data_IF_866345914431
#
_entry.id   IF_866345914431
#
_cell.length_a   1.000
_cell.length_b   1.000
_cell.length_c   1.000
_cell.angle_alpha   90.00
_cell.angle_beta   90.00
_cell.angle_gamma   90.00
#
_symmetry.space_group_name_H-M   'P 1'
#
loop_
_entity.id
_entity.type
_entity.pdbx_description
1 polymer ?
#
# COMPACT_ATOMS: atom_id res chain seq x y z
N UNK A 1 -45.40 -23.97 9.21
CA UNK A 1 -44.79 -24.21 8.56
C UNK A 1 -43.58 -23.38 7.68
N UNK A 2 -44.20 -22.04 7.41
CA UNK A 2 -43.24 -21.46 6.70
C UNK A 2 -42.50 -20.82 7.53
N UNK A 3 -43.06 -20.37 8.45
CA UNK A 3 -41.98 -19.25 9.44
C UNK A 3 -40.78 -19.62 9.96
N UNK A 4 -40.94 -21.16 10.16
CA UNK A 4 -39.52 -21.80 10.99
C UNK A 4 -38.33 -21.62 10.09
N UNK A 5 -39.19 -21.70 8.37
CA UNK A 5 -38.11 -21.93 7.45
C UNK A 5 -37.55 -20.25 7.21
N UNK A 6 -38.25 -19.64 7.30
CA UNK A 6 -38.04 -18.42 7.06
C UNK A 6 -36.37 -18.07 8.57
N UNK A 7 -36.76 -18.29 9.35
CA UNK A 7 -36.35 -17.86 10.45
C UNK A 7 -34.60 -18.16 10.39
N UNK A 8 -34.86 -19.67 10.09
CA UNK A 8 -33.23 -20.60 10.02
C UNK A 8 -32.82 -20.21 8.65
N UNK A 9 -33.33 -19.76 7.63
CA UNK A 9 -32.93 -19.01 6.64
C UNK A 9 -31.64 -17.48 6.92
N UNK A 10 -32.75 -16.96 7.49
CA UNK A 10 -32.19 -15.96 7.76
C UNK A 10 -31.14 -16.22 8.66
N UNK A 11 -31.00 -16.62 9.81
CA UNK A 11 -30.14 -16.82 10.75
C UNK A 11 -28.68 -17.34 10.38
N UNK A 12 -29.22 -18.55 9.07
CA UNK A 12 -28.26 -19.04 8.34
C UNK A 12 -27.00 -17.81 7.67
N UNK A 13 -28.03 -17.30 7.04
CA UNK A 13 -27.74 -16.05 6.70
C UNK A 13 -26.28 -15.52 7.07
N UNK A 14 -27.04 -14.39 8.26
CA UNK A 14 -25.88 -13.78 9.01
C UNK A 14 -24.81 -14.88 9.38
N UNK A 15 -24.59 -16.39 9.75
CA UNK A 15 -23.97 -17.00 10.07
C UNK A 15 -22.88 -16.75 9.39
N UNK A 16 -23.22 -17.04 8.50
CA UNK A 16 -22.20 -17.20 7.06
C UNK A 16 -21.94 -15.43 6.37
N UNK A 17 -22.70 -14.60 6.61
CA UNK A 17 -22.31 -12.77 6.79
C UNK A 17 -21.09 -13.39 7.88
N UNK A 18 -21.10 -13.21 9.01
CA UNK A 18 -19.86 -13.12 10.26
C UNK A 18 -18.66 -13.88 10.05
N UNK A 19 -18.76 -15.29 9.51
CA UNK A 19 -17.81 -16.09 8.81
C UNK A 19 -17.34 -15.67 7.79
N UNK A 20 -17.33 -14.85 6.78
CA UNK A 20 -17.08 -13.99 5.45
C UNK A 20 -16.52 -13.17 6.33
N UNK A 21 -16.96 -12.16 7.14
CA UNK A 21 -16.65 -11.01 7.59
C UNK A 21 -15.09 -11.57 8.16
N UNK A 22 -15.13 -11.93 9.30
CA UNK A 22 -14.17 -12.66 10.00
C UNK A 22 -13.23 -13.13 9.05
N UNK A 23 -13.21 -14.37 7.94
CA UNK A 23 -12.29 -14.51 7.34
C UNK A 23 -11.64 -13.52 6.32
N UNK A 24 -12.46 -12.12 6.56
CA UNK A 24 -11.42 -11.31 5.42
C UNK A 24 -10.69 -10.12 6.22
N UNK A 25 -10.85 -10.44 7.74
CA UNK A 25 -9.81 -9.81 8.80
C UNK A 25 -8.64 -10.28 8.84
N UNK A 26 -8.86 -12.11 9.01
CA UNK A 26 -8.20 -12.90 9.08
C UNK A 26 -7.04 -12.90 7.80
N UNK A 27 -7.69 -12.84 6.56
CA UNK A 27 -6.57 -13.12 5.62
C UNK A 27 -6.34 -11.55 4.93
N UNK A 28 -6.07 -10.78 5.92
CA UNK A 28 -5.89 -9.47 6.00
C UNK A 28 -4.41 -9.55 6.82
N UNK A 29 -4.95 -10.16 8.12
CA UNK A 29 -3.78 -10.26 9.30
C UNK A 29 -2.78 -11.41 8.69
N UNK A 30 -2.72 -11.43 8.03
CA UNK A 30 -1.54 -12.18 7.21
C UNK A 30 0.08 -11.45 6.34
N UNK A 31 0.95 -11.75 7.46
CA UNK A 31 1.84 -10.99 6.59
C UNK A 31 2.92 -11.18 5.40
N UNK A 32 1.73 -11.08 4.32
CA UNK A 32 1.86 -12.17 2.97
C UNK A 32 3.18 -11.66 2.41
N UNK A 33 3.42 -10.19 2.32
CA UNK A 33 4.28 -9.32 1.57
C UNK A 33 5.88 -9.71 2.30
N UNK A 34 5.68 -9.57 3.72
CA UNK A 34 6.80 -10.09 4.61
C UNK A 34 7.41 -11.47 4.52
N UNK A 35 6.56 -12.34 4.66
CA UNK A 35 6.33 -13.72 3.91
C UNK A 35 7.46 -14.34 2.57
N UNK A 36 6.97 -13.38 2.08
CA UNK A 36 7.07 -13.18 0.57
C UNK A 36 8.92 -12.93 0.03
N UNK A 37 9.13 -11.54 1.47
CA UNK A 37 10.86 -11.07 0.91
C UNK A 37 11.41 -11.69 1.85
N UNK A 38 11.04 -12.61 3.02
CA UNK A 38 11.48 -12.82 3.91
C UNK A 38 12.31 -14.49 3.16
N UNK A 39 11.25 -15.09 2.68
CA UNK A 39 11.60 -16.54 1.93
C UNK A 39 12.40 -16.44 0.70
N UNK A 40 12.16 -15.55 0.04
CA UNK A 40 12.85 -15.76 -1.12
C UNK A 40 13.77 -14.56 -1.53
N UNK A 41 13.85 -13.95 -0.22
CA UNK A 41 15.20 -12.43 -0.42
C UNK A 41 16.42 -12.78 0.76
N UNK A 42 15.54 -13.34 1.53
CA UNK A 42 16.27 -13.42 2.81
C UNK A 42 16.27 -12.11 3.50
N UNK A 43 15.38 -11.10 3.49
CA UNK A 43 15.05 -10.21 4.16
C UNK A 43 13.87 -9.78 4.88
N UNK A 44 14.24 -9.95 6.19
CA UNK A 44 13.00 -9.19 6.95
C UNK A 44 12.58 -7.74 7.12
N UNK A 45 11.77 -7.69 6.41
CA UNK A 45 10.99 -6.01 6.25
C UNK A 45 10.72 -5.59 7.48
N UNK A 46 10.65 -6.14 9.00
CA UNK A 46 10.61 -5.56 9.74
C UNK A 46 12.11 -4.97 10.77
N UNK A 47 12.86 -5.59 10.19
CA UNK A 47 14.53 -5.05 10.83
C UNK A 47 15.18 -3.72 10.13
N UNK A 48 14.58 -3.71 8.62
CA UNK A 48 14.76 -2.77 7.67
C UNK A 48 14.40 -1.68 7.27
N UNK A 49 14.90 -0.53 7.11
CA UNK A 49 14.26 1.01 6.46
C UNK A 49 12.69 1.30 7.59
N UNK A 50 11.93 1.48 7.49
CA UNK A 50 10.77 2.25 8.27
C UNK A 50 10.08 1.02 9.45
N UNK A 51 10.48 -0.40 9.32
CA UNK A 51 9.81 -1.41 9.96
C UNK A 51 8.37 -1.85 9.32
N UNK A 52 7.78 -1.12 7.85
CA UNK A 52 6.53 -1.30 7.52
C UNK A 52 7.04 -3.19 6.43
N UNK A 53 5.83 -3.40 6.91
CA UNK A 53 5.67 -4.78 5.92
C UNK A 53 4.56 -4.53 4.98
N UNK A 54 4.69 -3.44 4.68
CA UNK A 54 3.94 -2.98 2.66
C UNK A 54 4.67 -3.72 1.57
N UNK A 55 4.13 -3.15 0.48
CA UNK A 55 4.48 -3.35 -1.09
C UNK A 55 5.39 -2.20 -1.43
N UNK A 56 5.29 -1.08 -0.82
CA UNK A 56 6.16 -0.17 -0.63
C UNK A 56 7.89 -0.71 -0.18
N UNK A 57 8.03 -1.08 1.03
CA UNK A 57 8.41 -1.53 1.67
C UNK A 57 9.33 -2.57 0.80
N UNK A 58 8.82 -3.89 0.23
CA UNK A 58 9.41 -4.83 -0.93
C UNK A 58 10.02 -3.94 -1.93
N UNK A 59 9.33 -2.96 -2.54
CA UNK A 59 10.03 -2.35 -3.69
C UNK A 59 11.47 -1.78 -3.27
N UNK A 60 11.29 -1.34 -1.98
CA UNK A 60 12.93 -0.37 -1.24
C UNK A 60 13.59 -1.13 -1.24
N UNK A 61 13.40 -2.20 -0.78
CA UNK A 61 14.71 -3.66 0.44
C UNK A 61 14.63 -4.69 -1.19
N UNK A 62 13.74 -5.40 -1.18
CA UNK A 62 13.55 -6.27 -2.18
C UNK A 62 14.27 -6.03 -3.93
N UNK A 63 14.84 -7.12 -3.93
CA UNK A 63 15.19 -7.49 -5.53
C UNK A 63 13.96 -7.36 -6.17
N UNK A 64 13.57 -6.69 -7.66
CA UNK A 64 12.25 -6.47 -8.46
C UNK A 64 11.06 -7.34 -8.49
N UNK A 65 12.06 -8.78 -8.60
CA UNK A 65 11.17 -10.03 -8.97
C UNK A 65 10.43 -10.19 -7.66
N UNK A 66 11.26 -10.20 -6.46
CA UNK A 66 10.52 -10.73 -5.47
C UNK A 66 9.24 -9.61 -4.95
N UNK A 67 9.55 -8.33 -5.34
CA UNK A 67 9.02 -7.34 -4.51
C UNK A 67 7.38 -7.37 -6.00
N UNK A 68 7.84 -7.68 -7.23
CA UNK A 68 6.51 -7.96 -7.82
C UNK A 68 5.69 -9.07 -7.29
N UNK A 69 6.88 -10.48 -6.84
CA UNK A 69 5.47 -11.39 -6.46
C UNK A 69 4.82 -10.89 -5.49
N UNK A 70 5.61 -9.93 -4.50
CA UNK A 70 4.80 -9.19 -3.03
C UNK A 70 3.50 -8.75 -3.05
N UNK A 71 3.57 -7.55 -4.91
CA UNK A 71 2.46 -7.07 -5.17
C UNK A 71 1.18 -8.28 -5.41
N UNK A 72 1.78 -8.95 -6.43
CA UNK A 72 0.88 -9.84 -7.48
C UNK A 72 -0.10 -10.50 -5.89
N UNK A 73 0.53 -10.81 -4.85
CA UNK A 73 -0.36 -11.48 -4.02
C UNK A 73 -0.82 -10.66 -3.16
N UNK A 74 -0.78 -9.49 -2.71
CA UNK A 74 -1.34 -8.15 -2.42
C UNK A 74 -2.77 -7.91 -2.99
N UNK A 75 -2.69 -7.82 -4.62
CA UNK A 75 -3.67 -7.66 -5.76
C UNK A 75 -4.73 -8.72 -5.41
N UNK A 76 -4.41 -10.30 -5.48
CA UNK A 76 -4.97 -11.10 -5.31
C UNK A 76 -5.73 -11.32 -4.25
N UNK A 77 -5.09 -10.85 -2.99
CA UNK A 77 -5.76 -10.32 -1.66
C UNK A 77 -7.26 -9.92 -1.75
N UNK A 78 -6.95 -8.19 -2.05
CA UNK A 78 -7.73 -7.63 -2.42
C UNK A 78 -8.90 -8.18 -3.13
N UNK A 79 -8.76 -8.49 -4.33
CA UNK A 79 -9.55 -8.98 -5.28
C UNK A 79 -10.70 -10.11 -4.63
N UNK A 80 -9.92 -11.30 -4.27
CA UNK A 80 -10.74 -12.30 -4.09
C UNK A 80 -11.79 -12.34 -2.94
N UNK A 81 -11.51 -11.81 -1.72
CA UNK A 81 -12.50 -11.22 -1.01
C UNK A 81 -14.35 -10.58 -1.69
N UNK A 82 -13.87 -9.88 -2.69
CA UNK A 82 -15.07 -9.28 -3.17
C UNK A 82 -15.44 -10.23 -3.93
N UNK A 83 -14.89 -10.83 -5.13
CA UNK A 83 -15.45 -11.91 -5.86
C UNK A 83 -16.42 -12.36 -5.37
N UNK A 84 -15.73 -13.53 -3.95
CA UNK A 84 -16.39 -14.03 -2.79
C UNK A 84 -17.33 -13.61 -2.27
N UNK A 85 -17.97 -12.51 -2.24
CA UNK A 85 -19.05 -11.78 -1.70
C UNK A 85 -19.78 -11.34 -2.65
N UNK A 86 -19.49 -11.03 -3.93
CA UNK A 86 -20.60 -11.29 -5.37
C UNK A 86 -21.13 -12.62 -5.08
N UNK A 87 -20.45 -13.49 -5.26
CA UNK A 87 -21.35 -14.71 -5.35
C UNK A 87 -21.76 -15.31 -4.50
N UNK A 88 -21.41 -15.28 -2.98
CA UNK A 88 -22.34 -15.72 -1.65
C UNK A 88 -23.63 -14.74 -1.22
N UNK A 89 -23.50 -13.15 -1.57
CA UNK A 89 -24.61 -12.02 -1.50
C UNK A 89 -24.18 -11.34 -2.56
N UNK A 90 -25.06 -11.61 -3.81
CA UNK A 90 -25.27 -10.79 -4.95
C UNK A 90 -25.98 -9.65 -4.58
N UNK A 91 -26.72 -9.46 -4.16
CA UNK A 91 -27.94 -8.85 -3.65
C UNK A 91 -27.42 -7.76 -2.28
N UNK A 92 -26.49 -8.06 -1.55
CA UNK A 92 -26.05 -7.17 -0.61
C UNK A 92 -24.45 -6.51 -0.77
N UNK A 93 -24.42 -5.34 -1.59
CA UNK A 93 -23.29 -4.81 -2.29
C UNK A 93 -22.52 -4.31 -1.07
N UNK A 94 -22.89 -3.77 0.41
CA UNK A 94 -22.44 -3.53 1.34
C UNK A 94 -21.63 -4.72 1.66
N UNK A 95 -21.64 -5.63 1.69
CA UNK A 95 -20.66 -6.66 2.36
C UNK A 95 -19.45 -6.93 1.40
N UNK A 96 -19.27 -6.49 0.18
CA UNK A 96 -17.97 -6.46 -0.58
C UNK A 96 -17.18 -5.23 0.16
N UNK A 97 -17.71 -4.20 0.29
CA UNK A 97 -16.61 -3.30 0.77
C UNK A 97 -16.84 -3.50 2.38
N UNK A 98 -17.68 -3.78 3.05
CA UNK A 98 -17.36 -4.38 4.30
C UNK A 98 -16.00 -5.38 4.49
N UNK A 99 -15.97 -6.02 3.80
CA UNK A 99 -15.10 -7.06 4.00
C UNK A 99 -14.02 -6.49 3.21
N UNK A 100 -14.05 -5.58 2.66
CA UNK A 100 -12.90 -4.83 2.03
C UNK A 100 -12.40 -4.15 3.44
N UNK A 101 -12.80 -3.39 4.50
CA UNK A 101 -13.03 -2.73 5.67
C UNK A 101 -12.27 -3.57 6.41
N UNK A 102 -12.24 -4.87 6.33
CA UNK A 102 -11.90 -5.98 7.72
C UNK A 102 -10.52 -6.21 7.31
N UNK A 103 -10.50 -6.75 6.15
CA UNK A 103 -9.56 -7.08 5.01
C UNK A 103 -8.50 -5.78 5.29
N UNK A 104 -8.36 -4.64 5.53
CA UNK A 104 -7.38 -3.44 5.56
C UNK A 104 -7.48 -2.95 6.49
N UNK A 105 -8.39 -3.46 7.98
CA UNK A 105 -8.04 -3.51 9.40
C UNK A 105 -7.32 -4.07 9.90
N UNK A 106 -7.38 -5.83 9.42
CA UNK A 106 -6.03 -6.92 10.01
C UNK A 106 -5.11 -6.51 9.12
N UNK A 107 -4.87 -6.02 8.01
CA UNK A 107 -3.92 -5.80 7.13
C UNK A 107 -2.62 -4.84 7.81
N UNK A 108 -3.58 -3.73 8.31
CA UNK A 108 -2.74 -2.89 9.49
C UNK A 108 -2.11 -3.58 10.75
N UNK A 109 -3.54 -3.76 11.35
CA UNK A 109 -3.27 -3.91 12.98
C UNK A 109 -2.43 -5.08 13.14
N UNK A 110 -1.99 -6.00 12.71
CA UNK A 110 -1.76 -7.54 12.64
C UNK A 110 -0.08 -7.43 11.74
N UNK A 111 -0.81 -7.21 10.46
CA UNK A 111 0.49 -7.21 9.31
C UNK A 111 1.32 -6.28 9.07
N UNK A 112 1.00 -5.11 9.88
CA UNK A 112 1.74 -4.09 9.84
C UNK A 112 1.81 -3.72 8.53
N UNK A 113 0.98 -3.44 7.29
CA UNK A 113 1.16 -2.67 6.19
C UNK A 113 -0.30 -1.93 5.78
N UNK A 114 -0.21 -1.09 4.64
CA UNK A 114 -1.01 -0.21 4.62
C UNK A 114 -2.36 -0.30 3.98
N UNK A 115 -2.64 -1.44 3.11
CA UNK A 115 -3.78 -1.86 2.87
C UNK A 115 -4.70 -1.28 1.43
N UNK A 116 -3.57 -0.21 1.02
CA UNK A 116 -3.80 0.69 -0.20
C UNK A 116 -3.67 -0.46 -1.29
N UNK A 117 -3.03 -1.27 -1.83
CA UNK A 117 -3.08 -2.00 -2.73
C UNK A 117 -4.11 -3.04 -2.78
N UNK A 118 -4.80 -3.23 -1.51
CA UNK A 118 -5.88 -4.72 -1.50
C UNK A 118 -7.16 -3.68 -1.58
N UNK A 119 -7.53 -2.51 -0.60
CA UNK A 119 -8.41 -1.58 -1.18
C UNK A 119 -8.60 -0.86 -2.68
N UNK A 120 -7.75 -0.41 -3.47
CA UNK A 120 -7.94 -0.04 -4.68
C UNK A 120 -8.33 -0.98 -5.73
N UNK A 121 -7.52 -2.35 -5.81
CA UNK A 121 -7.90 -3.69 -6.40
C UNK A 121 -9.35 -4.41 -6.12
N UNK A 122 -10.03 -4.27 -4.75
CA UNK A 122 -11.42 -4.73 -4.07
C UNK A 122 -12.05 -3.74 -4.44
N UNK A 123 -12.15 -2.38 -4.80
CA UNK A 123 -12.64 -1.19 -4.93
C UNK A 123 -12.72 -0.93 -7.07
N UNK A 124 -11.71 -1.62 -7.56
CA UNK A 124 -11.38 -2.35 -8.80
C UNK A 124 -12.55 -3.36 -9.37
N UNK A 125 -12.35 -3.92 -8.32
CA UNK A 125 -13.80 -5.25 -8.87
C UNK A 125 -15.28 -4.78 -8.21
N UNK A 126 -15.21 -4.52 -7.15
CA UNK A 126 -16.56 -3.78 -6.84
C UNK A 126 -17.02 -2.55 -8.07
N UNK A 127 -16.33 -1.69 -8.36
CA UNK A 127 -16.53 -0.53 -9.18
C UNK A 127 -15.55 -0.19 -9.91
N UNK A 128 -15.51 -0.90 -11.55
CA UNK A 128 -14.31 0.48 -12.19
C UNK A 128 -14.69 1.54 -12.02
N UNK A 129 -15.44 2.22 -12.19
CA UNK A 129 -15.99 3.70 -12.27
C UNK A 129 -15.51 4.43 -11.13
N UNK A 130 -15.91 3.84 -10.01
CA UNK A 130 -15.55 4.40 -8.51
C UNK A 130 -13.86 4.33 -8.66
N UNK A 131 -13.07 3.51 -8.59
CA UNK A 131 -11.93 3.11 -8.99
C UNK A 131 -10.98 3.84 -9.88
N UNK A 132 -11.44 4.31 -11.01
CA UNK A 132 -10.67 5.15 -12.04
C UNK A 132 -11.01 6.30 -11.57
N UNK A 133 -12.32 6.32 -11.36
CA UNK A 133 -12.28 8.39 -10.67
C UNK A 133 -12.11 7.68 -9.69
N UNK A 134 -11.66 7.40 -8.74
CA UNK A 134 -10.53 8.01 -7.16
C UNK A 134 -8.80 7.77 -7.96
N UNK A 135 -8.40 7.18 -8.74
CA UNK A 135 -7.58 6.92 -9.38
C UNK A 135 -6.75 8.48 -10.08
N UNK A 136 -7.89 8.70 -10.92
CA UNK A 136 -7.63 9.87 -11.85
C UNK A 136 -7.86 11.14 -11.00
N UNK A 137 -8.68 11.53 -9.85
CA UNK A 137 -8.83 12.27 -8.92
C UNK A 137 -6.78 12.32 -8.22
N UNK A 138 -6.95 10.96 -7.73
CA UNK A 138 -5.23 11.21 -7.01
C UNK A 138 -4.02 11.89 -7.74
N UNK A 139 -4.29 10.99 -9.31
CA UNK A 139 -3.17 11.56 -10.36
C UNK A 139 -2.99 12.91 -10.72
N UNK A 140 -4.33 13.79 -10.63
CA UNK A 140 -4.87 15.10 -11.19
C UNK A 140 -4.26 15.81 -9.98
N UNK A 141 -4.13 15.59 -8.70
CA UNK A 141 -3.30 16.41 -7.64
C UNK A 141 -2.07 15.91 -7.45
N UNK A 142 -1.42 14.55 -7.95
CA UNK A 142 -0.20 14.19 -8.31
C UNK A 142 0.48 15.25 -9.09
N UNK A 143 -0.11 15.17 -10.47
CA UNK A 143 0.65 16.11 -11.71
C UNK A 143 0.64 17.75 -11.20
N UNK A 144 -0.75 18.14 -11.03
CA UNK A 144 -0.69 19.44 -10.12
C UNK A 144 0.54 20.06 -9.08
N UNK A 145 0.21 18.92 -8.36
CA UNK A 145 0.89 19.31 -6.91
C UNK A 145 2.42 19.13 -7.57
N UNK A 146 2.79 18.13 -7.98
CA UNK A 146 3.98 18.25 -8.51
C UNK A 146 4.08 19.59 -9.06
N UNK A 147 3.52 20.38 -10.13
CA UNK A 147 3.91 21.14 -10.91
C UNK A 147 3.96 23.08 -10.13
N UNK A 148 3.05 22.85 -9.12
CA UNK A 148 2.82 24.37 -8.27
C UNK A 148 4.17 24.00 -7.36
N UNK A 149 4.48 22.96 -6.95
CA UNK A 149 5.88 22.66 -5.66
C UNK A 149 6.53 21.50 -6.05
N UNK A 150 7.49 22.07 -7.10
CA UNK A 150 8.33 21.33 -7.94
C UNK A 150 9.61 21.16 -7.02
N UNK A 151 10.15 21.34 -6.08
CA UNK A 151 11.21 21.37 -5.12
C UNK A 151 10.47 21.25 -3.67
N UNK A 152 10.96 19.62 -2.72
CA UNK A 152 10.99 19.22 -2.15
C UNK A 152 9.82 18.95 -1.55
N UNK A 153 8.86 18.71 -1.91
CA UNK A 153 7.38 18.14 -1.06
C UNK A 153 7.02 16.63 -0.64
N UNK A 154 7.95 15.87 -0.98
CA UNK A 154 7.72 14.49 -0.37
C UNK A 154 6.15 13.67 -0.03
N UNK A 155 5.79 15.00 0.93
CA UNK A 155 4.30 15.38 1.05
C UNK A 155 2.86 15.16 -0.02
N UNK A 156 3.44 15.73 -0.95
CA UNK A 156 2.49 15.88 -2.17
C UNK A 156 2.31 13.96 -2.67
N UNK A 157 2.34 13.74 -3.34
CA UNK A 157 2.28 12.11 -3.19
C UNK A 157 1.37 11.53 -2.41
N UNK A 158 1.93 11.66 -0.71
CA UNK A 158 0.85 11.00 0.42
C UNK A 158 -0.73 11.67 0.07
N UNK A 159 -0.48 13.05 0.03
CA UNK A 159 -2.00 13.84 0.03
C UNK A 159 -2.47 13.47 -1.36
N UNK A 160 -1.60 13.07 -2.49
CA UNK A 160 -2.75 12.49 -3.52
C UNK A 160 -2.85 11.21 -3.63
N UNK A 161 -2.48 10.37 -2.87
CA UNK A 161 -2.91 9.02 -1.90
C UNK A 161 -4.56 8.83 -1.12
N UNK A 162 -4.18 9.96 -0.27
CA UNK A 162 -5.60 10.57 0.87
C UNK A 162 -6.57 11.31 -0.25
N UNK A 163 -6.22 12.11 -1.12
CA UNK A 163 -7.41 12.65 -1.47
C UNK A 163 -8.18 11.65 -2.40
N UNK A 164 -7.29 11.59 -3.79
CA UNK A 164 -7.84 10.20 -4.22
C UNK A 164 -8.75 9.09 -3.58
N UNK A 165 -8.00 8.61 -2.55
CA UNK A 165 -9.28 7.66 -1.57
C UNK A 165 -10.52 8.05 -1.26
N UNK A 166 -10.28 9.40 -0.45
CA UNK A 166 -11.49 10.08 0.01
C UNK A 166 -12.63 10.43 -1.42
N UNK A 167 -11.88 10.82 -2.05
CA UNK A 167 -13.30 10.97 -3.44
C UNK A 167 -13.83 9.80 -4.06
N UNK A 168 -13.56 8.38 -3.31
CA UNK A 168 -14.16 7.70 -3.73
C UNK A 168 -15.30 7.26 -3.55
N UNK A 169 -16.05 8.10 -2.22
CA UNK A 169 -17.11 8.40 -1.77
C UNK A 169 -18.07 9.41 -3.16
N UNK A 170 -17.05 10.57 -3.44
CA UNK A 170 -17.73 11.63 -4.58
C UNK A 170 -18.44 10.78 -5.62
N UNK A 171 -17.29 9.58 -5.89
CA UNK A 171 -17.44 8.46 -7.11
C UNK A 171 -18.46 7.78 -7.43
N UNK A 172 -18.60 7.19 -6.09
CA UNK A 172 -20.08 6.25 -6.28
C UNK A 172 -21.30 6.90 -6.16
N UNK A 173 -21.73 8.12 -6.08
CA UNK A 173 -22.79 8.57 -5.94
C UNK A 173 -22.67 9.32 -7.51
N UNK A 174 -21.80 9.25 -8.34
CA UNK A 174 -22.31 10.07 -9.10
C UNK A 174 -22.29 8.53 -10.49
N UNK A 175 -21.41 7.45 -9.98
CA UNK A 175 -21.52 6.26 -11.03
C UNK A 175 -22.39 4.84 -10.86
N UNK A 176 -23.04 5.34 -9.42
CA UNK A 176 -23.81 3.88 -8.50
C UNK A 176 -24.96 4.79 -8.11
N UNK A 177 -26.07 5.19 -8.86
CA UNK A 177 -27.08 5.79 -9.11
C UNK A 177 -28.08 4.77 -8.09
N UNK A 178 -28.35 3.64 -7.75
CA UNK A 178 -28.53 3.01 -7.47
C UNK A 178 -27.63 2.48 -6.22
N UNK A 179 -26.68 2.99 -5.72
CA UNK A 179 -26.10 2.41 -4.28
C UNK A 179 -26.75 2.90 -3.24
N UNK A 180 -26.86 1.59 -2.53
CA UNK A 180 -27.79 2.09 -1.05
C UNK A 180 -26.64 3.02 0.39
N UNK A 181 -27.75 3.64 0.50
CA UNK A 181 -26.78 4.41 1.89
C UNK A 181 -25.92 3.94 2.13
N UNK A 182 -25.89 2.72 2.45
CA UNK A 182 -25.01 1.81 3.66
C UNK A 182 -23.39 1.74 2.65
N UNK A 183 -23.51 1.39 1.06
CA UNK A 183 -22.51 1.08 0.25
C UNK A 183 -21.98 2.52 0.78
N UNK A 184 -22.58 3.65 0.27
CA UNK A 184 -21.66 4.88 0.47
C UNK A 184 -20.85 5.11 1.92
N UNK A 185 -21.84 4.76 2.77
CA UNK A 185 -20.96 4.58 4.07
C UNK A 185 -19.89 3.82 4.47
N UNK A 186 -20.06 2.89 3.75
CA UNK A 186 -18.92 2.09 3.60
C UNK A 186 -17.46 2.40 2.82
N UNK A 187 -17.85 2.81 1.38
CA UNK A 187 -17.10 3.62 0.93
C UNK A 187 -16.11 4.62 1.69
N UNK A 188 -17.33 5.81 2.39
CA UNK A 188 -16.73 6.79 3.04
C UNK A 188 -15.16 6.31 4.20
N UNK A 189 -16.04 4.82 5.00
CA UNK A 189 -15.19 4.37 6.00
C UNK A 189 -14.46 4.18 5.46
N UNK A 190 -14.06 2.93 4.64
CA UNK A 190 -12.81 2.56 4.17
C UNK A 190 -11.54 3.81 3.55
N UNK A 191 -11.83 4.80 3.12
CA UNK A 191 -11.22 6.03 2.46
C UNK A 191 -11.01 6.93 3.53
N UNK A 192 -11.51 7.04 4.91
CA UNK A 192 -11.04 7.39 6.65
C UNK A 192 -9.97 6.36 6.62
N UNK A 193 -10.59 5.16 6.72
CA UNK A 193 -9.60 4.05 7.64
C UNK A 193 -7.96 4.33 6.38
N UNK A 194 -8.00 4.28 5.26
CA UNK A 194 -7.01 4.64 4.77
C UNK A 194 -6.49 5.36 4.93
N UNK A 195 -7.06 6.72 5.16
CA UNK A 195 -6.53 7.98 5.27
C UNK A 195 -5.60 8.39 6.64
N UNK A 196 -6.78 7.33 7.41
CA UNK A 196 -5.95 7.34 9.14
C UNK A 196 -4.45 6.79 8.88
N UNK A 197 -4.58 5.05 8.07
CA UNK A 197 -3.39 4.33 8.26
C UNK A 197 -2.31 5.38 7.04
N UNK A 198 -2.46 6.37 6.55
CA UNK A 198 -1.65 6.71 5.70
C UNK A 198 -0.79 7.66 6.55
N UNK A 199 -1.32 8.50 7.68
CA UNK A 199 -1.07 9.46 8.43
C UNK A 199 -0.32 8.99 9.24
N UNK A 200 -1.08 7.57 10.19
CA UNK A 200 0.37 6.93 11.04
C UNK A 200 1.29 6.52 10.75
N UNK A 201 1.37 5.76 9.27
CA UNK A 201 2.48 5.01 9.04
C UNK A 201 3.64 5.78 8.10
N UNK A 202 4.71 5.32 8.58
CA UNK A 202 5.80 5.95 7.84
C UNK A 202 5.87 6.08 6.27
N UNK A 203 6.73 7.13 5.61
CA UNK A 203 6.86 6.76 4.13
C UNK A 203 8.03 5.85 3.90
N UNK A 204 8.14 4.71 3.16
CA UNK A 204 8.54 3.78 2.62
C UNK A 204 9.79 4.20 1.17
N UNK A 205 9.09 5.08 0.92
CA UNK A 205 9.34 5.58 -0.60
C UNK A 205 9.90 6.94 -0.47
N UNK A 206 9.60 7.53 1.04
CA UNK A 206 10.73 8.54 1.21
C UNK A 206 12.22 8.31 1.67
N UNK A 207 12.61 7.24 1.91
CA UNK A 207 13.55 6.67 2.28
C UNK A 207 14.71 6.92 1.06
N UNK A 208 15.43 8.11 1.70
CA UNK A 208 16.86 8.19 0.40
C UNK A 208 17.48 6.89 0.60
N UNK A 209 17.98 6.37 -0.53
CA UNK A 209 18.60 5.04 -0.46
C UNK A 209 20.44 6.30 -0.65
N UNK A 210 20.94 6.53 0.50
CA UNK A 210 22.15 6.99 0.47
C UNK A 210 23.13 6.07 0.18
N UNK A 211 23.42 7.12 -1.28
CA UNK A 211 24.68 7.10 -2.21
C UNK A 211 25.82 6.57 -1.70
N UNK A 212 26.18 5.55 -1.32
CA UNK A 212 27.34 5.24 -1.23
C UNK A 212 28.61 5.17 -2.06
N UNK A 213 29.79 5.88 -2.04
CA UNK A 213 30.76 5.79 -2.95
C UNK A 213 31.63 5.07 -2.39
N UNK A 214 32.60 4.24 -3.38
CA UNK A 214 33.74 3.38 -3.02
C UNK A 214 35.02 4.58 -3.21
N UNK A 215 35.77 4.42 -2.09
CA UNK A 215 37.64 5.15 -2.45
C UNK A 215 37.99 4.63 -3.42
N UNK A 216 37.75 3.20 -4.24
CA UNK A 216 38.12 3.12 -5.67
C UNK A 216 37.55 3.42 -6.84
N UNK A 217 36.82 4.24 -6.58
CA UNK A 217 36.27 5.02 -7.45
C UNK A 217 36.48 6.39 -7.42
N UNK A 218 37.00 7.12 -8.79
CA UNK A 218 36.58 8.57 -9.09
C UNK A 218 35.79 9.01 -8.58
N UNK A 219 35.78 10.10 -7.41
CA UNK A 219 34.78 10.46 -6.72
C UNK A 219 35.25 12.22 -6.82
N UNK A 220 33.83 13.09 -7.03
CA UNK A 220 33.82 14.66 -7.70
C UNK A 220 33.71 14.92 -6.29
N UNK A 221 34.55 16.09 -6.57
CA UNK A 221 34.50 17.01 -4.79
C UNK A 221 33.38 17.74 -4.64
N UNK A 222 32.72 18.29 -5.55
CA UNK A 222 31.15 18.52 -5.43
C UNK A 222 30.11 17.78 -4.96
N UNK A 223 30.24 16.54 -5.13
CA UNK A 223 29.79 15.25 -4.13
C UNK A 223 29.70 14.47 -3.00
N UNK A 224 31.36 14.55 -2.96
CA UNK A 224 31.93 14.02 -1.51
C UNK A 224 32.83 14.84 -0.83
N UNK A 225 32.90 16.01 -1.38
CA UNK A 225 33.68 17.01 -0.75
C UNK A 225 35.26 16.58 -1.07
N UNK A 226 35.80 17.23 -0.97
CA UNK A 226 37.81 17.57 -1.15
C UNK A 226 38.12 16.32 -0.72
N UNK A 227 38.38 16.19 0.40
CA UNK A 227 38.99 15.05 1.30
C UNK A 227 38.86 14.01 0.80
N UNK A 228 37.34 13.45 0.57
CA UNK A 228 37.16 12.01 -0.05
C UNK A 228 37.53 11.96 -1.47
N UNK A 229 37.65 13.76 -2.12
CA UNK A 229 37.97 13.54 -3.68
C UNK A 229 39.67 13.19 -3.64
N UNK A 230 39.99 13.25 -2.54
CA UNK A 230 41.73 13.67 -3.00
C UNK A 230 41.94 12.13 -2.08
N UNK A 231 41.39 11.88 -0.76
CA UNK A 231 41.77 10.30 -0.49
C UNK A 231 41.38 8.90 -1.70
N UNK A 232 40.26 9.23 -2.72
CA UNK A 232 40.01 8.51 -4.06
C UNK A 232 41.34 8.44 -4.66
N UNK A 233 41.49 9.41 -5.25
CA UNK A 233 43.36 9.91 -5.67
C UNK A 233 43.93 8.81 -5.40
N UNK A 234 44.88 9.70 -4.09
CA UNK A 234 45.98 9.53 -3.60
C UNK A 234 45.85 7.22 -3.79
N UNK A 235 44.70 6.87 -3.61
CA UNK A 235 44.68 5.53 -3.58
C UNK A 235 45.02 5.19 -4.88
N UNK A 236 44.09 5.28 -6.04
CA UNK A 236 44.77 5.37 -7.09
C UNK A 236 46.18 5.69 -7.80
N UNK A 237 46.72 6.69 -7.30
CA UNK A 237 47.93 7.02 -7.48
C UNK A 237 48.79 5.56 -6.79
N UNK A 238 48.79 4.47 -6.20
CA UNK A 238 49.03 3.79 -5.44
C UNK A 238 49.65 3.70 -4.15
N UNK A 239 49.30 5.26 -3.30
CA UNK A 239 49.44 5.40 -1.83
C UNK A 239 48.64 4.46 -0.86
N UNK A 240 49.49 3.90 0.28
CA UNK A 240 48.39 3.07 0.75
C UNK A 240 47.39 4.03 1.87
N UNK A 241 45.91 3.76 1.15
CA UNK A 241 45.04 4.21 1.68
C UNK A 241 43.90 3.25 2.16
N UNK A 242 43.69 3.21 3.23
CA UNK A 242 42.93 2.11 3.87
C UNK A 242 41.25 2.21 3.35
N UNK A 243 41.28 0.83 2.85
CA UNK A 243 39.77 0.67 1.94
C UNK A 243 38.51 1.21 2.90
N UNK A 244 37.53 1.78 2.18
CA UNK A 244 36.35 2.87 2.71
C UNK A 244 35.19 3.10 1.73
N UNK A 245 34.60 3.81 1.89
CA UNK A 245 33.44 4.17 2.14
C UNK A 245 33.29 5.62 2.43
N UNK A 246 32.63 6.48 1.21
CA UNK A 246 32.51 7.55 1.59
C UNK A 246 30.93 8.20 0.88
N UNK A 247 29.84 8.77 2.53
CA UNK A 247 29.31 9.30 2.05
C UNK A 247 28.91 10.47 1.40
N UNK A 248 27.94 10.78 0.69
CA UNK A 248 27.79 12.14 0.17
C UNK A 248 27.63 13.28 0.84
N UNK A 249 28.35 14.53 0.84
CA UNK A 249 28.45 15.86 1.51
C UNK A 249 27.10 16.25 0.96
N UNK A 250 26.72 16.57 2.07
CA UNK A 250 25.18 17.12 2.21
C UNK A 250 24.97 18.40 1.95
#
# INVERSE_FOLDING_TARGET
MSNTNSFFAINMQILVSVLFLGICFFLGALPLTGLIVKTLANIDLRKVGTGNVSVAAAFTHAPKPVAITAVLAEIVRGIAPVLVAKVLFPEIFTLQLVGLILLVAGRYFIAKGGGVTNASWGVLVYSPMVALGSGITGLLILVIGKKIFPQKNQNIRQWAARLGCLSSFFWVLLFRQDASFFEVFALLGLAILLVVINLRQSDDMALKKQIIFSLDNQLDTKVCGEKAARLAQLKKAGFNVVKGFVLPAT
#
